data_IF_842432961262
#
_entry.id   IF_842432961262
#
_cell.length_a   1.000
_cell.length_b   1.000
_cell.length_c   1.000
_cell.angle_alpha   90.00
_cell.angle_beta   90.00
_cell.angle_gamma   90.00
#
_symmetry.space_group_name_H-M   'P 1'
#
loop_
_entity.id
_entity.type
_entity.pdbx_description
1 polymer ?
#
# COMPACT_ATOMS: atom_id res chain seq x y z
N UNK A 1 -2.77 -15.44 -5.80
CA UNK A 1 -1.97 -14.89 -4.65
C UNK A 1 -2.33 -13.37 -4.61
N UNK A 2 -2.97 -12.55 -4.03
CA UNK A 2 -3.41 -11.27 -3.77
C UNK A 2 -2.17 -10.92 -3.57
N UNK A 3 -1.66 -9.75 -4.53
CA UNK A 3 -0.56 -9.16 -4.47
C UNK A 3 -0.75 -7.43 -4.30
N UNK A 4 0.12 -6.87 -4.39
CA UNK A 4 0.29 -5.02 -4.53
C UNK A 4 1.20 -4.73 -5.34
N UNK A 5 0.58 -3.79 -6.31
CA UNK A 5 2.11 -2.97 -7.00
C UNK A 5 1.75 -1.55 -6.58
N UNK A 6 3.01 -0.87 -6.21
CA UNK A 6 3.43 0.19 -6.08
C UNK A 6 3.89 0.77 -6.80
N UNK A 7 3.40 2.19 -7.47
CA UNK A 7 3.57 3.08 -8.51
C UNK A 7 4.12 4.47 -7.62
N UNK A 8 5.85 5.26 -7.40
CA UNK A 8 5.89 5.91 -6.60
C UNK A 8 4.86 7.16 -7.40
N UNK A 9 4.73 8.17 -6.53
CA UNK A 9 4.13 9.71 -7.41
C UNK A 9 5.46 10.65 -6.65
N UNK A 10 4.65 11.59 -7.20
CA UNK A 10 5.45 12.84 -6.63
C UNK A 10 5.18 13.34 -4.66
N UNK A 11 6.39 13.58 -4.35
CA UNK A 11 6.53 14.13 -2.68
C UNK A 11 5.95 13.39 -1.86
N UNK A 12 6.54 12.16 -1.57
CA UNK A 12 6.10 11.39 -0.44
C UNK A 12 4.59 10.61 -0.91
N UNK A 13 4.13 10.41 -1.51
CA UNK A 13 2.77 10.04 -2.11
C UNK A 13 3.31 8.59 -2.78
N UNK A 14 2.20 7.68 -2.64
CA UNK A 14 3.04 6.00 -2.64
C UNK A 14 1.34 5.95 -3.39
N UNK A 15 1.26 5.91 -4.90
CA UNK A 15 0.28 4.67 -5.53
C UNK A 15 0.01 3.42 -4.87
N UNK A 16 -0.87 3.03 -5.10
CA UNK A 16 -0.86 1.62 -5.03
C UNK A 16 -2.15 0.74 -5.57
N UNK A 17 -2.00 -0.32 -6.15
CA UNK A 17 -3.25 -1.09 -6.36
C UNK A 17 -2.88 -2.64 -5.44
N UNK A 18 -3.77 -2.90 -5.05
CA UNK A 18 -4.02 -4.25 -4.25
C UNK A 18 -5.17 -5.26 -5.51
N UNK A 19 -4.80 -6.21 -5.56
CA UNK A 19 -5.12 -7.02 -6.62
C UNK A 19 -5.78 -8.33 -6.08
N UNK A 20 -6.86 -8.56 -5.82
CA UNK A 20 -7.43 -9.80 -5.23
C UNK A 20 -8.03 -10.80 -6.57
N UNK A 21 -8.96 -11.70 -5.99
CA UNK A 21 -9.82 -12.72 -7.21
C UNK A 21 -10.46 -12.43 -7.91
N UNK A 22 -11.42 -10.98 -6.49
CA UNK A 22 -12.99 -10.77 -7.15
C UNK A 22 -12.52 -9.60 -7.81
N UNK A 23 -11.24 -8.88 -8.06
CA UNK A 23 -11.05 -7.16 -8.51
C UNK A 23 -10.06 -6.59 -7.93
N UNK A 24 -9.67 -4.94 -8.05
CA UNK A 24 -8.67 -4.52 -7.71
C UNK A 24 -9.42 -2.88 -7.20
N UNK A 25 -8.30 -3.10 -6.16
CA UNK A 25 -8.53 -1.65 -5.35
C UNK A 25 -7.30 -0.53 -5.43
N UNK A 26 -7.44 0.60 -5.79
CA UNK A 26 -6.46 1.70 -5.80
C UNK A 26 -6.59 2.32 -4.68
N UNK A 27 -5.89 2.70 -4.18
CA UNK A 27 -5.36 3.55 -3.10
C UNK A 27 -4.01 4.42 -2.96
N UNK A 28 -3.78 5.27 -2.35
CA UNK A 28 -2.69 6.16 -1.54
C UNK A 28 -2.72 6.53 -0.34
N UNK A 29 -0.96 5.70 -0.12
CA UNK A 29 -0.57 6.55 1.03
C UNK A 29 0.32 7.58 1.31
N UNK A 30 0.54 8.26 2.38
CA UNK A 30 1.49 9.49 2.21
C UNK A 30 2.29 9.49 3.19
N UNK A 31 3.43 9.47 3.04
CA UNK A 31 4.96 9.36 3.89
C UNK A 31 5.50 10.77 3.88
N UNK A 32 5.84 11.62 5.25
CA UNK A 32 6.52 12.30 5.27
C UNK A 32 8.13 12.28 4.58
N UNK A 33 8.67 13.29 4.04
CA UNK A 33 9.87 13.00 3.08
C UNK A 33 10.87 13.90 4.24
N UNK A 34 10.35 14.89 5.22
CA UNK A 34 11.40 15.64 5.57
C UNK A 34 12.36 14.84 6.50
N UNK A 35 13.87 15.32 6.14
CA UNK A 35 14.86 14.25 6.74
C UNK A 35 14.81 13.25 6.58
N UNK A 36 14.13 12.59 5.98
CA UNK A 36 14.46 11.18 4.86
C UNK A 36 15.37 10.99 4.11
N UNK A 37 16.23 10.24 3.89
CA UNK A 37 16.23 9.67 2.34
C UNK A 37 15.30 8.84 1.53
N UNK A 38 15.85 9.14 0.26
CA UNK A 38 14.25 8.26 -1.09
C UNK A 38 14.36 6.70 -0.44
N UNK A 39 15.39 6.14 -0.06
CA UNK A 39 15.23 4.69 0.42
C UNK A 39 14.17 4.40 1.64
N UNK A 40 14.73 5.31 2.84
CA UNK A 40 13.52 5.44 3.85
C UNK A 40 12.59 5.68 3.47
N UNK A 41 12.11 6.73 2.83
CA UNK A 41 10.69 6.83 2.78
C UNK A 41 9.99 5.62 1.65
N UNK A 42 10.19 5.03 0.75
CA UNK A 42 10.09 4.07 -0.11
C UNK A 42 9.83 2.35 0.67
N UNK A 43 10.41 2.56 1.83
CA UNK A 43 10.46 1.08 3.05
C UNK A 43 9.39 1.64 3.59
N UNK A 44 9.13 2.79 4.68
CA UNK A 44 7.70 3.04 5.14
C UNK A 44 6.43 2.89 4.58
N UNK A 45 6.73 3.71 2.97
CA UNK A 45 5.44 3.85 2.19
C UNK A 45 5.17 2.18 2.17
N UNK A 46 6.27 1.27 2.17
CA UNK A 46 5.45 -0.72 1.91
C UNK A 46 4.99 -0.59 3.01
N UNK A 47 5.74 -0.77 3.74
CA UNK A 47 5.12 -1.18 5.64
C UNK A 47 3.86 -0.72 5.19
N UNK A 48 3.54 0.90 5.07
CA UNK A 48 1.82 1.28 5.41
C UNK A 48 1.11 0.64 4.45
N UNK A 49 1.50 0.43 3.11
CA UNK A 49 0.45 -0.41 2.27
C UNK A 49 -0.07 -1.51 2.54
N UNK A 50 1.22 -2.63 3.50
CA UNK A 50 1.03 -4.03 3.80
C UNK A 50 0.16 -3.83 4.70
N UNK A 51 0.35 -2.85 5.68
CA UNK A 51 -0.40 -2.88 6.63
C UNK A 51 -1.86 -2.48 6.95
N UNK A 52 -1.80 -2.03 5.82
CA UNK A 52 -3.20 -1.03 5.32
C UNK A 52 -3.66 -2.37 4.14
N UNK A 53 -3.55 -3.23 3.93
CA UNK A 53 -3.51 -4.60 2.87
C UNK A 53 -4.58 -5.60 4.08
N UNK A 54 -3.22 -5.95 4.79
CA UNK A 54 -3.63 -6.65 6.07
C UNK A 54 -4.85 -6.20 7.06
N UNK A 55 -5.25 -5.16 7.59
CA UNK A 55 -6.45 -4.66 8.11
C UNK A 55 -7.48 -4.59 6.75
N UNK A 56 -7.52 -4.57 5.46
CA UNK A 56 -8.44 -4.87 4.61
C UNK A 56 -8.96 -6.62 4.64
N UNK A 57 -7.78 -7.66 4.89
CA UNK A 57 -8.27 -8.67 4.48
C UNK A 57 -9.02 -8.98 5.92
N UNK A 58 -7.97 -8.47 6.79
CA UNK A 58 -8.77 -9.10 8.59
C UNK A 58 -10.01 -8.53 8.38
N UNK A 59 -11.56 -7.60 8.03
CA UNK A 59 -12.41 -7.22 7.55
C UNK A 59 -12.99 -7.94 6.02
N UNK A 60 -12.51 -8.35 5.73
CA UNK A 60 -13.22 -9.28 4.50
C UNK A 60 -13.78 -10.55 5.47
N UNK A 61 -15.14 -10.82 5.00
CA UNK A 61 -15.81 -11.99 5.60
C UNK A 61 -15.06 -13.48 4.68
N UNK A 62 -14.50 -14.35 5.53
CA UNK A 62 -14.11 -15.50 5.13
C UNK A 62 -15.38 -15.93 4.38
N UNK A 63 -15.28 -16.79 3.03
CA UNK A 63 -16.21 -17.69 2.27
C UNK A 63 -15.91 -18.56 3.07
N UNK A 64 -17.06 -19.13 3.66
CA UNK A 64 -17.83 -20.46 4.40
C UNK A 64 -17.93 -21.48 3.62
#
# INVERSE_FOLDING_TARGET
>A
MPHFVVRRSRMGRFNFTLIGAHGRITGVVAVPTENKTREEVEVEAHRKIRALAGELVAVMPKEK
#
